data_IF_772738862947
#
_entry.id   IF_772738862947
#
_cell.length_a   1.000
_cell.length_b   1.000
_cell.length_c   1.000
_cell.angle_alpha   90.00
_cell.angle_beta   90.00
_cell.angle_gamma   90.00
#
_symmetry.space_group_name_H-M   'P 1'
#
loop_
_entity.id
_entity.type
_entity.pdbx_description
1 polymer ?
#
# COMPACT_ATOMS: atom_id res chain seq x y z
N UNK A 1 13.66 -4.77 -16.47
CA UNK A 1 13.81 -4.31 -14.99
C UNK A 1 12.59 -4.41 -14.23
N UNK A 2 12.22 -6.07 -13.59
CA UNK A 2 11.27 -6.04 -12.68
C UNK A 2 10.35 -5.18 -12.09
N UNK A 3 8.90 -4.89 -12.05
CA UNK A 3 8.59 -4.13 -11.43
C UNK A 3 8.45 -4.62 -9.75
N UNK A 4 9.16 -4.57 -9.03
CA UNK A 4 8.80 -5.09 -7.73
C UNK A 4 7.34 -4.84 -7.53
N UNK A 5 6.44 -5.51 -7.14
CA UNK A 5 5.17 -5.95 -6.12
C UNK A 5 5.21 -6.05 -5.06
N UNK A 6 5.27 -5.79 -3.80
CA UNK A 6 4.68 -6.11 -2.51
C UNK A 6 3.55 -5.81 -2.42
N UNK A 7 2.64 -7.06 -1.73
CA UNK A 7 1.17 -6.89 -1.49
C UNK A 7 1.34 -7.09 0.05
N UNK A 8 0.16 -6.37 0.96
CA UNK A 8 -0.08 -6.99 2.45
C UNK A 8 -0.97 -8.14 2.23
N UNK A 9 -1.01 -9.18 3.96
CA UNK A 9 -2.49 -9.66 3.84
C UNK A 9 -3.31 -8.79 3.84
N UNK A 10 -4.72 -9.66 3.34
CA UNK A 10 -5.96 -9.04 3.55
C UNK A 10 -6.66 -8.78 5.56
N UNK A 11 -6.96 -8.19 5.88
CA UNK A 11 -7.58 -7.33 7.02
C UNK A 11 -8.35 -6.80 7.07
N UNK A 12 -9.77 -7.01 7.01
CA UNK A 12 -10.99 -6.23 7.75
C UNK A 12 -11.38 -6.39 5.56
N UNK A 13 -11.22 -7.23 5.28
CA UNK A 13 -11.60 -6.94 3.82
C UNK A 13 -10.57 -6.01 2.95
N UNK A 14 -9.62 -5.63 3.00
CA UNK A 14 -9.29 -4.87 2.49
C UNK A 14 -7.40 -4.95 2.27
N UNK A 15 -6.84 -4.83 0.88
CA UNK A 15 -5.18 -5.20 0.93
C UNK A 15 -4.63 -4.12 0.62
N UNK A 16 -3.28 -3.79 0.79
CA UNK A 16 -2.50 -3.07 0.22
C UNK A 16 -1.40 -3.44 -0.92
N UNK A 17 -1.17 -2.88 -1.18
CA UNK A 17 -0.06 -2.67 -2.23
C UNK A 17 0.84 -1.71 -2.83
N UNK A 18 2.12 -1.85 -2.86
CA UNK A 18 3.13 -1.67 -2.75
C UNK A 18 4.16 -1.74 -4.37
N UNK A 19 4.60 -1.05 -5.31
CA UNK A 19 4.23 -1.23 -6.91
C UNK A 19 5.96 0.03 -7.10
N UNK A 20 6.80 -1.01 -7.23
CA UNK A 20 7.86 0.20 -7.83
C UNK A 20 7.12 0.37 -9.42
N UNK A 21 8.07 1.87 -9.68
CA UNK A 21 7.63 2.75 -10.90
C UNK A 21 8.81 2.63 -11.45
N UNK A 22 8.83 3.34 -13.02
CA UNK A 22 10.42 3.19 -13.97
C UNK A 22 11.34 4.67 -13.21
N UNK A 23 10.55 5.41 -12.75
CA UNK A 23 11.33 6.38 -12.30
C UNK A 23 11.49 6.28 -11.02
N UNK A 24 11.76 5.47 -10.37
CA UNK A 24 12.31 4.25 -9.11
C UNK A 24 11.93 5.06 -7.75
N UNK A 25 10.26 5.62 -7.92
CA UNK A 25 9.44 5.85 -7.15
C UNK A 25 8.21 4.87 -6.83
N UNK A 26 7.70 4.53 -5.39
CA UNK A 26 6.92 3.49 -4.95
C UNK A 26 5.62 3.99 -4.86
N UNK A 27 4.94 3.41 -5.34
CA UNK A 27 3.58 3.68 -5.61
C UNK A 27 2.26 2.53 -4.38
N UNK A 28 2.10 3.40 -3.34
CA UNK A 28 1.28 2.45 -2.76
C UNK A 28 -0.38 2.77 -2.82
N UNK A 29 -1.28 1.95 -2.97
CA UNK A 29 -2.84 1.53 -3.37
C UNK A 29 -3.15 1.19 -2.05
N UNK A 30 -4.49 0.80 -2.37
CA UNK A 30 -5.46 -0.17 -1.44
C UNK A 30 -6.38 -0.61 -2.71
N UNK A 31 -7.10 -2.13 -2.23
CA UNK A 31 -8.08 -2.58 -2.76
C UNK A 31 -8.93 -3.09 -2.00
N UNK A 32 -10.00 -2.86 -1.87
CA UNK A 32 -11.05 -2.17 -2.88
C UNK A 32 -10.77 -0.69 -3.17
N UNK A 33 -10.53 -0.60 -3.84
CA UNK A 33 -9.92 0.98 -4.66
C UNK A 33 -11.28 2.14 -4.37
N UNK A 34 -12.69 1.27 -4.38
CA UNK A 34 -13.67 2.18 -3.83
C UNK A 34 -14.89 2.71 -2.46
N UNK A 35 -14.73 3.69 -2.74
CA UNK A 35 -15.57 4.02 -1.16
C UNK A 35 -17.12 3.77 -1.10
N UNK A 36 -17.77 2.87 -1.80
CA UNK A 36 -18.82 2.47 -0.94
C UNK A 36 -18.77 1.05 -0.30
N UNK A 37 -17.65 0.39 -0.12
CA UNK A 37 -17.70 -0.93 0.23
C UNK A 37 -16.39 -1.07 1.89
N UNK A 38 -15.39 0.27 1.75
CA UNK A 38 -14.54 0.22 3.51
C UNK A 38 -13.80 1.18 3.70
N UNK A 39 -13.21 1.02 2.35
CA UNK A 39 -11.97 2.18 2.12
C UNK A 39 -11.78 3.51 2.19
N UNK A 40 -12.89 4.41 2.79
CA UNK A 40 -13.64 6.03 2.56
C UNK A 40 -12.65 6.75 3.26
N UNK A 41 -12.41 5.91 4.63
CA UNK A 41 -11.15 6.47 5.64
C UNK A 41 -9.69 6.69 5.23
N UNK A 42 -9.65 6.09 3.82
CA UNK A 42 -8.27 6.22 3.24
C UNK A 42 -8.17 7.44 2.21
N UNK A 43 -9.40 7.89 1.51
CA UNK A 43 -9.52 8.29 -0.02
C UNK A 43 -8.60 10.21 0.11
N UNK A 44 -8.06 10.37 0.86
CA UNK A 44 -6.76 11.22 1.37
C UNK A 44 -5.43 10.70 1.67
N UNK A 45 -5.46 9.27 1.59
CA UNK A 45 -3.87 8.94 1.86
C UNK A 45 -3.39 8.25 0.87
N UNK A 46 -4.30 7.88 0.66
CA UNK A 46 -3.98 6.78 -1.16
C UNK A 46 -4.54 7.41 -2.56
N UNK A 47 -3.91 7.38 -3.44
CA UNK A 47 -2.34 6.69 -3.75
C UNK A 47 -1.62 7.44 -3.41
N UNK A 48 -0.23 6.66 -2.87
CA UNK A 48 0.61 7.75 -2.02
C UNK A 48 1.99 7.34 -2.63
N UNK A 49 2.97 8.07 -2.93
CA UNK A 49 4.59 8.10 -3.55
C UNK A 49 5.53 8.25 -2.80
N UNK A 50 6.16 7.13 -2.34
CA UNK A 50 7.54 7.01 -1.83
C UNK A 50 8.67 6.84 -2.82
N UNK A 51 10.02 7.55 -1.90
CA UNK A 51 10.77 7.05 -3.12
C UNK A 51 11.91 6.31 -2.23
N UNK A 52 11.31 5.51 -0.96
CA UNK A 52 11.87 4.12 -1.02
C UNK A 52 10.82 3.48 0.24
N UNK A 53 11.13 2.16 -0.68
CA UNK A 53 10.55 0.81 0.04
C UNK A 53 9.71 0.98 1.54
N UNK A 54 11.00 1.03 2.67
CA UNK A 54 10.79 1.23 3.68
C UNK A 54 10.20 2.11 4.28
N UNK A 55 10.08 3.52 3.80
CA UNK A 55 9.13 4.51 4.07
C UNK A 55 7.86 4.48 3.88
N UNK A 56 7.41 3.68 2.74
CA UNK A 56 6.33 3.71 2.64
C UNK A 56 5.40 2.14 3.26
N UNK A 57 6.29 1.22 3.87
CA UNK A 57 6.16 0.15 4.95
C UNK A 57 5.84 0.74 6.49
N UNK A 58 6.61 1.47 6.79
CA UNK A 58 6.67 2.57 7.77
C UNK A 58 5.46 3.02 8.05
N UNK A 59 4.87 3.97 6.81
CA UNK A 59 3.93 4.89 6.77
C UNK A 59 2.46 4.11 6.92
N UNK A 60 2.50 3.07 6.50
CA UNK A 60 1.42 1.53 6.75
C UNK A 60 1.78 1.22 8.15
N UNK A 61 2.04 0.99 8.98
CA UNK A 61 2.53 0.68 10.17
C UNK A 61 2.21 1.74 10.89
N UNK A 62 2.48 3.40 10.56
CA UNK A 62 2.23 3.91 11.56
C UNK A 62 0.82 4.68 11.20
N UNK A 63 -0.02 4.19 10.22
CA UNK A 63 -1.40 4.47 9.99
C UNK A 63 -2.56 3.45 10.29
N UNK A 64 -2.25 2.17 10.14
CA UNK A 64 -2.92 1.29 10.60
C UNK A 64 -2.48 0.05 11.46
N UNK A 65 -1.15 0.10 12.11
CA UNK A 65 -0.42 -0.60 12.93
C UNK A 65 0.39 -1.52 12.27
N UNK A 66 0.96 -2.51 12.96
CA UNK A 66 2.09 -3.57 13.19
C UNK A 66 1.29 -4.53 12.33
N UNK A 67 0.32 -4.95 12.68
CA UNK A 67 -0.52 -6.17 11.60
C UNK A 67 -0.24 -6.22 9.97
N UNK A 68 -0.19 -5.55 9.67
CA UNK A 68 -0.09 -4.89 8.44
C UNK A 68 1.85 -6.06 7.65
N UNK A 69 1.72 -7.04 7.60
CA UNK A 69 2.74 -7.52 6.96
C UNK A 69 2.74 -7.72 5.39
N UNK A 70 3.90 -7.55 5.25
CA UNK A 70 4.35 -7.26 3.50
C UNK A 70 4.73 -8.81 3.00
N UNK A 71 4.15 -8.81 2.02
CA UNK A 71 4.54 -9.78 1.06
C UNK A 71 5.14 -9.91 0.02
N UNK A 72 6.26 -10.67 -0.97
CA UNK A 72 6.75 -10.62 -2.20
C UNK A 72 5.36 -10.99 -3.21
N UNK A 73 4.80 -9.78 -4.21
CA UNK A 73 3.60 -10.04 -4.95
C UNK A 73 3.47 -10.99 -6.32
#
# INVERSE_FOLDING_TARGET
>A
MGSQKLKTQEIDGHRFYLSSRSDGKWVMTVEPAFRSNGTQSLDGWLPRYYSKVGSAKAALTKKLGSEWLWEDA
#
